data_IF_121605359344
#
_entry.id   IF_121605359344
#
_cell.length_a   1.000
_cell.length_b   1.000
_cell.length_c   1.000
_cell.angle_alpha   90.00
_cell.angle_beta   90.00
_cell.angle_gamma   90.00
#
_symmetry.space_group_name_H-M   'P 1'
#
loop_
_entity.id
_entity.type
_entity.pdbx_description
1 polymer ?
#
# COMPACT_ATOMS: atom_id res chain seq x y z
N UNK A 1 21.93 -15.82 -17.35
CA UNK A 1 20.80 -15.35 -16.33
C UNK A 1 20.12 -14.59 -17.08
N UNK A 2 18.73 -15.82 -17.72
CA UNK A 2 17.68 -15.47 -18.74
C UNK A 2 16.68 -14.95 -17.89
N UNK A 3 16.33 -13.57 -18.21
CA UNK A 3 15.51 -12.66 -16.98
C UNK A 3 14.12 -13.19 -17.91
N UNK A 4 13.38 -13.83 -17.46
CA UNK A 4 11.64 -14.34 -18.02
C UNK A 4 10.97 -12.95 -18.27
N UNK A 5 10.94 -12.54 -19.19
CA UNK A 5 9.88 -11.52 -19.40
C UNK A 5 8.37 -12.26 -19.10
N UNK A 6 8.04 -11.94 -17.60
CA UNK A 6 6.27 -11.60 -17.65
C UNK A 6 5.53 -11.33 -19.10
N UNK A 7 5.01 -12.39 -19.80
CA UNK A 7 3.98 -11.89 -21.12
C UNK A 7 2.68 -10.65 -20.13
N UNK A 8 2.57 -9.87 -20.10
CA UNK A 8 1.60 -9.13 -20.06
C UNK A 8 0.63 -9.61 -20.16
N UNK A 9 -0.19 -10.30 -19.31
CA UNK A 9 -1.70 -10.72 -20.11
C UNK A 9 -2.07 -10.02 -21.27
N UNK A 10 -3.00 -10.64 -22.47
CA UNK A 10 -3.66 -9.91 -23.17
C UNK A 10 -4.79 -9.46 -23.67
N UNK A 11 -5.46 -9.92 -22.07
CA UNK A 11 -6.83 -9.66 -22.25
C UNK A 11 -6.77 -8.45 -20.30
N UNK A 12 -8.04 -7.58 -20.90
CA UNK A 12 -8.32 -6.55 -19.64
C UNK A 12 -9.93 -7.06 -18.96
N UNK A 13 -9.66 -7.66 -17.50
CA UNK A 13 -11.35 -7.64 -17.41
C UNK A 13 -12.02 -6.19 -17.17
N UNK A 14 -13.01 -6.85 -17.52
CA UNK A 14 -14.50 -5.71 -17.33
C UNK A 14 -14.28 -4.96 -16.60
N UNK A 15 -14.21 -5.49 -15.21
CA UNK A 15 -14.45 -5.21 -13.47
C UNK A 15 -13.10 -4.17 -13.34
N UNK A 16 -12.33 -4.23 -14.18
CA UNK A 16 -10.90 -3.12 -14.23
C UNK A 16 -11.14 -1.90 -14.94
N UNK A 17 -12.56 -1.76 -15.65
CA UNK A 17 -13.34 -1.00 -16.40
C UNK A 17 -13.98 0.11 -15.41
N UNK A 18 -13.58 1.09 -15.79
CA UNK A 18 -14.32 2.42 -15.00
C UNK A 18 -15.51 2.60 -14.82
N UNK A 19 -16.60 2.85 -14.15
CA UNK A 19 -18.17 2.70 -14.22
C UNK A 19 -18.66 3.38 -15.11
N UNK A 20 -18.07 4.49 -15.78
CA UNK A 20 -18.38 5.62 -16.43
C UNK A 20 -18.31 4.88 -17.88
N UNK A 21 -17.44 3.78 -18.23
CA UNK A 21 -17.34 3.43 -19.37
C UNK A 21 -17.43 2.04 -19.28
N UNK A 22 -18.28 1.24 -18.23
CA UNK A 22 -18.66 -0.06 -18.70
C UNK A 22 -19.62 -0.50 -19.82
N UNK A 23 -20.30 0.66 -20.05
CA UNK A 23 -21.63 0.30 -21.29
C UNK A 23 -20.25 -0.10 -22.34
N UNK A 24 -19.52 0.68 -22.79
CA UNK A 24 -18.65 0.66 -24.10
C UNK A 24 -17.90 -0.40 -24.05
N UNK A 25 -17.46 -1.16 -22.53
CA UNK A 25 -16.31 -1.97 -22.54
C UNK A 25 -17.31 -3.34 -22.47
N UNK A 26 -18.75 -3.02 -22.46
CA UNK A 26 -19.59 -4.09 -22.60
C UNK A 26 -19.59 -4.75 -24.07
N UNK A 27 -19.84 -3.30 -24.88
CA UNK A 27 -20.07 -3.31 -26.50
C UNK A 27 -18.74 -3.86 -27.49
N UNK A 28 -17.68 -3.91 -26.59
CA UNK A 28 -16.51 -4.52 -26.72
C UNK A 28 -16.20 -6.09 -27.02
N UNK A 29 -16.61 -6.55 -25.66
CA UNK A 29 -16.80 -7.24 -25.36
C UNK A 29 -17.55 -8.68 -26.06
N UNK A 30 -17.19 -9.10 -27.56
CA UNK A 30 -18.05 -9.75 -28.45
C UNK A 30 -18.29 -11.35 -28.05
N UNK A 31 -17.68 -11.64 -27.15
CA UNK A 31 -17.66 -13.36 -26.72
C UNK A 31 -18.13 -13.39 -25.39
N UNK A 32 -18.65 -12.20 -24.34
CA UNK A 32 -19.62 -12.08 -23.43
C UNK A 32 -18.47 -12.75 -22.17
N UNK A 33 -17.32 -12.91 -22.25
CA UNK A 33 -16.46 -13.64 -21.38
C UNK A 33 -16.17 -13.22 -20.26
N UNK A 34 -16.18 -11.99 -19.99
CA UNK A 34 -16.00 -10.58 -19.60
C UNK A 34 -15.08 -10.05 -19.41
N UNK A 35 -14.12 -10.54 -20.24
CA UNK A 35 -12.59 -10.20 -20.71
C UNK A 35 -12.55 -9.52 -21.86
N UNK A 36 -11.72 -8.23 -22.29
CA UNK A 36 -11.31 -8.00 -23.54
C UNK A 36 -10.08 -8.11 -23.91
N UNK A 37 -9.93 -9.03 -24.75
CA UNK A 37 -9.12 -8.95 -25.84
C UNK A 37 -8.20 -8.05 -26.44
N UNK A 38 -6.98 -7.85 -26.39
CA UNK A 38 -6.39 -7.13 -27.48
C UNK A 38 -7.09 -6.86 -29.00
N UNK A 39 -7.71 -8.78 -29.77
CA UNK A 39 -7.98 -8.85 -30.84
C UNK A 39 -9.25 -7.97 -30.64
N UNK A 40 -10.32 -8.24 -29.51
CA UNK A 40 -11.55 -7.92 -29.40
C UNK A 40 -11.62 -5.99 -29.71
N UNK A 41 -10.52 -5.38 -28.68
CA UNK A 41 -10.09 -4.01 -28.36
C UNK A 41 -9.60 -3.46 -30.07
N UNK A 42 -8.81 -4.04 -30.89
CA UNK A 42 -8.54 -3.78 -32.36
C UNK A 42 -9.44 -3.72 -33.15
N UNK A 43 -10.05 -4.91 -33.14
CA UNK A 43 -11.44 -4.79 -34.12
C UNK A 43 -12.53 -3.60 -33.48
N UNK A 44 -12.92 -3.39 -32.31
CA UNK A 44 -14.14 -2.27 -32.05
C UNK A 44 -13.38 -1.17 -32.39
N UNK A 45 -11.88 -0.31 -32.00
CA UNK A 45 -10.89 0.54 -32.77
C UNK A 45 -11.17 0.61 -34.35
N UNK A 46 -11.09 -0.65 -35.48
CA UNK A 46 -11.39 -0.30 -36.39
C UNK A 46 -12.44 -0.42 -37.26
N UNK A 47 -13.41 -1.27 -36.81
CA UNK A 47 -14.87 -1.23 -37.26
C UNK A 47 -16.18 -0.52 -36.19
N UNK A 48 -15.73 -0.31 -34.98
CA UNK A 48 -16.62 0.14 -34.21
C UNK A 48 -17.30 1.48 -34.20
N UNK A 49 -18.39 1.93 -34.76
CA UNK A 49 -19.15 2.93 -34.39
C UNK A 49 -18.96 3.64 -35.80
N UNK A 50 -20.57 3.48 -36.35
CA UNK A 50 -20.70 4.54 -37.75
C UNK A 50 -20.76 5.99 -37.13
N UNK A 51 -20.96 6.53 -35.62
CA UNK A 51 -20.69 7.88 -35.14
C UNK A 51 -19.85 8.42 -35.46
N UNK A 52 -18.35 7.77 -35.66
CA UNK A 52 -16.87 8.90 -35.43
C UNK A 52 -16.49 9.19 -36.76
N UNK A 53 -17.17 9.11 -37.89
CA UNK A 53 -17.26 9.07 -39.17
C UNK A 53 -17.04 11.23 -39.45
N UNK A 54 -16.28 11.91 -38.58
CA UNK A 54 -15.83 13.15 -38.61
C UNK A 54 -14.47 13.76 -38.51
N UNK A 55 -13.72 12.62 -38.57
CA UNK A 55 -11.88 13.44 -38.74
C UNK A 55 -11.68 11.77 -39.41
N UNK A 56 -11.25 12.49 -40.63
CA UNK A 56 -10.78 10.84 -41.75
C UNK A 56 -9.14 10.99 -41.33
N UNK A 57 -8.96 10.21 -40.40
CA UNK A 57 -7.44 9.73 -40.01
C UNK A 57 -7.74 8.42 -39.71
N UNK A 58 -6.65 7.98 -41.17
CA UNK A 58 -6.35 6.73 -41.49
C UNK A 58 -5.24 6.30 -40.29
N UNK A 59 -5.41 5.70 -39.32
CA UNK A 59 -4.67 5.05 -38.42
C UNK A 59 -3.42 3.89 -39.14
N UNK A 60 -2.75 4.87 -39.88
CA UNK A 60 -1.52 3.70 -40.20
C UNK A 60 -0.32 3.20 -38.99
N UNK A 61 -0.99 3.61 -37.59
CA UNK A 61 -0.23 3.44 -36.52
C UNK A 61 -0.09 1.29 -36.45
N UNK A 62 1.04 1.15 -35.60
CA UNK A 62 1.32 -0.04 -35.09
C UNK A 62 0.34 -0.28 -34.16
N UNK A 63 -0.44 -1.84 -34.56
CA UNK A 63 -1.46 -2.48 -34.00
C UNK A 63 -1.65 -2.12 -32.40
N UNK A 64 -0.36 -2.44 -31.89
CA UNK A 64 0.39 -2.63 -30.09
C UNK A 64 0.10 -1.25 -29.91
N UNK A 65 0.26 -0.61 -30.23
CA UNK A 65 0.19 1.18 -30.05
C UNK A 65 -0.95 1.90 -29.92
N UNK A 66 -1.99 1.05 -30.76
CA UNK A 66 -3.32 1.64 -31.03
C UNK A 66 -4.11 0.92 -30.04
N UNK A 67 -4.05 -0.21 -29.54
CA UNK A 67 -4.66 -1.01 -28.17
C UNK A 67 -4.00 -0.41 -27.08
N UNK A 68 -2.84 -0.14 -26.81
CA UNK A 68 -2.52 0.22 -25.67
C UNK A 68 -3.21 1.38 -25.61
N UNK A 69 -3.19 2.17 -26.51
CA UNK A 69 -4.01 3.53 -26.01
C UNK A 69 -5.47 3.52 -25.97
N UNK A 70 -5.57 3.17 -26.50
CA UNK A 70 -7.19 2.16 -25.93
C UNK A 70 -7.65 1.58 -25.26
N UNK A 71 -6.46 0.71 -24.32
CA UNK A 71 -6.61 0.20 -23.20
C UNK A 71 -7.00 1.58 -22.29
N UNK A 72 -5.60 2.24 -22.22
CA UNK A 72 -5.49 3.92 -21.53
C UNK A 72 -6.62 3.66 -21.26
N UNK A 73 -7.50 4.11 -22.17
CA UNK A 73 -8.72 5.36 -22.48
C UNK A 73 -9.74 4.57 -21.75
N UNK A 74 -9.85 3.19 -21.66
CA UNK A 74 -10.75 2.41 -21.02
C UNK A 74 -10.53 2.59 -19.34
N UNK A 75 -9.67 1.90 -19.10
CA UNK A 75 -9.38 1.82 -17.55
C UNK A 75 -8.17 3.15 -16.86
N UNK A 76 -7.77 4.30 -17.47
CA UNK A 76 -7.66 5.17 -17.15
C UNK A 76 -5.77 5.46 -17.91
N UNK A 77 -5.57 6.08 -17.93
CA UNK A 77 -3.74 6.27 -18.16
C UNK A 77 -3.33 6.07 -17.23
N UNK A 78 -2.40 4.93 -16.77
CA UNK A 78 -1.35 4.54 -15.74
C UNK A 78 -0.76 6.07 -15.99
N UNK A 79 -0.29 6.52 -14.88
CA UNK A 79 0.96 7.37 -14.82
C UNK A 79 1.93 6.68 -15.02
N UNK A 80 3.01 6.84 -15.95
CA UNK A 80 4.13 6.30 -16.13
C UNK A 80 5.09 5.81 -15.27
N UNK A 81 5.25 6.84 -14.04
CA UNK A 81 5.69 6.99 -13.20
C UNK A 81 5.45 5.23 -12.07
N UNK A 82 4.09 4.73 -12.57
CA UNK A 82 3.17 4.16 -11.82
C UNK A 82 4.02 3.03 -12.07
N UNK A 83 3.89 2.56 -13.59
CA UNK A 83 4.40 1.05 -14.61
C UNK A 83 5.69 0.90 -13.66
N UNK A 84 6.81 1.85 -13.00
CA UNK A 84 7.84 1.37 -12.37
C UNK A 84 7.79 0.69 -11.06
N UNK A 85 6.50 0.45 -10.05
CA UNK A 85 6.39 0.33 -9.25
C UNK A 85 5.33 -1.05 -8.65
N UNK A 86 5.48 -1.93 -8.42
CA UNK A 86 3.92 -2.97 -8.77
C UNK A 86 2.81 -2.75 -8.08
N UNK A 87 1.92 -2.61 -8.91
CA UNK A 87 0.00 -2.78 -8.68
C UNK A 87 -0.08 -3.41 -7.73
N UNK A 88 -1.42 -2.88 -6.84
CA UNK A 88 -2.07 -4.12 -5.81
C UNK A 88 -1.71 -5.82 -5.97
N UNK A 89 -2.64 -5.67 -6.98
CA UNK A 89 -2.46 -7.16 -7.91
C UNK A 89 -1.18 -7.85 -8.13
N UNK A 90 -0.08 -7.41 -8.67
CA UNK A 90 0.88 -7.69 -8.88
C UNK A 90 1.58 -8.19 -7.64
N UNK A 91 1.56 -7.27 -6.49
CA UNK A 91 2.36 -7.26 -5.10
C UNK A 91 1.57 -8.49 -4.64
N UNK A 92 0.27 -8.37 -4.43
CA UNK A 92 -0.58 -9.61 -4.14
C UNK A 92 -0.05 -10.89 -4.36
N UNK A 93 0.00 -10.75 -5.68
CA UNK A 93 0.15 -12.20 -6.53
C UNK A 93 1.69 -12.72 -6.47
N UNK A 94 2.40 -11.62 -6.07
CA UNK A 94 4.27 -11.50 -5.34
C UNK A 94 4.31 -12.47 -3.99
N UNK A 95 3.30 -12.34 -3.30
CA UNK A 95 3.18 -13.08 -2.06
C UNK A 95 2.41 -14.22 -2.24
N UNK A 96 1.70 -14.21 -2.87
CA UNK A 96 1.15 -15.76 -3.17
C UNK A 96 1.93 -16.80 -3.76
N UNK A 97 3.05 -16.27 -4.85
CA UNK A 97 4.12 -16.73 -5.34
C UNK A 97 4.98 -17.01 -4.12
N UNK A 98 5.54 -16.31 -3.44
CA UNK A 98 6.43 -16.58 -2.78
C UNK A 98 5.74 -17.67 -1.62
N UNK A 99 4.53 -17.80 -1.06
CA UNK A 99 4.26 -19.04 -0.29
C UNK A 99 3.74 -20.14 -1.52
N UNK A 100 3.70 -20.61 -2.32
CA UNK A 100 4.05 -21.22 -3.19
C UNK A 100 5.00 -21.88 -3.07
N UNK A 101 6.08 -21.19 -3.21
CA UNK A 101 7.51 -21.23 -3.55
C UNK A 101 8.37 -21.67 -2.46
N UNK A 102 7.85 -21.31 -1.63
CA UNK A 102 9.01 -21.25 0.16
C UNK A 102 7.55 -22.12 1.01
N UNK A 103 6.43 -23.31 0.52
CA UNK A 103 5.50 -23.23 1.80
C UNK A 103 5.80 -23.75 3.29
N UNK A 104 7.23 -24.28 3.60
CA UNK A 104 7.81 -24.34 4.70
C UNK A 104 8.51 -23.10 5.12
N UNK A 105 8.57 -21.85 5.05
CA UNK A 105 8.61 -20.69 5.45
C UNK A 105 8.06 -19.79 5.43
N UNK A 106 7.19 -19.59 3.98
CA UNK A 106 5.95 -18.64 3.62
C UNK A 106 4.54 -19.11 4.50
N UNK A 107 3.57 -17.81 4.27
CA UNK A 107 2.52 -17.83 5.12
C UNK A 107 1.84 -16.69 4.51
N UNK A 108 0.37 -16.83 3.37
CA UNK A 108 -0.12 -15.48 3.41
C UNK A 108 -1.03 -15.32 4.25
N UNK A 109 -1.17 -14.22 4.71
CA UNK A 109 -2.76 -14.09 5.86
C UNK A 109 -3.93 -12.67 5.36
N UNK A 110 -5.18 -12.65 4.88
CA UNK A 110 -5.56 -11.61 5.19
C UNK A 110 -5.88 -11.03 6.44
N UNK A 111 -5.66 -9.71 6.36
CA UNK A 111 -5.62 -9.26 7.47
C UNK A 111 -6.54 -8.51 8.05
N UNK A 112 -7.41 -8.50 7.25
CA UNK A 112 -9.01 -7.83 6.74
C UNK A 112 -8.73 -7.29 5.57
N UNK A 113 -10.46 -6.57 4.88
CA UNK A 113 -10.65 -6.08 4.04
C UNK A 113 -10.67 -4.27 4.27
N UNK A 114 -10.71 -3.42 3.27
CA UNK A 114 -10.93 -2.47 3.30
C UNK A 114 -12.29 -1.90 2.54
N UNK A 115 -12.73 -0.57 2.59
CA UNK A 115 -13.70 0.02 2.56
C UNK A 115 -14.32 -0.17 0.74
N UNK A 116 -13.23 -0.91 -0.03
CA UNK A 116 -13.75 -1.31 -1.07
C UNK A 116 -13.52 -2.72 -1.33
N UNK A 117 -13.53 -3.77 -0.54
CA UNK A 117 -13.48 -5.02 -0.70
C UNK A 117 -11.79 -5.47 -0.65
N UNK A 118 -10.56 -4.65 -1.30
CA UNK A 118 -9.50 -5.45 -0.83
C UNK A 118 -9.15 -5.82 0.02
N UNK A 119 -8.49 -6.92 -0.27
CA UNK A 119 -7.63 -7.69 0.86
C UNK A 119 -6.48 -6.71 1.46
N UNK A 120 -6.21 -6.48 2.71
CA UNK A 120 -4.83 -6.04 3.31
C UNK A 120 -4.17 -7.67 3.63
N UNK A 121 -3.11 -7.63 2.65
CA UNK A 121 -2.26 -9.01 2.82
C UNK A 121 -0.90 -8.85 3.27
N UNK A 122 -0.92 -9.93 4.27
CA UNK A 122 0.70 -10.03 5.34
C UNK A 122 1.38 -11.55 4.74
N UNK A 123 2.84 -11.28 4.90
CA UNK A 123 3.80 -12.89 4.03
C UNK A 123 4.43 -12.48 5.71
N UNK A 124 3.56 -13.75 6.80
CA UNK A 124 4.45 -14.62 7.73
C UNK A 124 5.58 -15.06 7.17
N UNK A 125 6.88 -14.97 7.54
CA UNK A 125 8.11 -15.65 7.37
C UNK A 125 8.73 -16.01 8.59
N UNK A 126 8.88 -17.29 8.58
CA UNK A 126 10.09 -17.83 9.69
C UNK A 126 10.44 -19.16 9.15
N UNK A 127 10.67 -19.96 9.56
CA UNK A 127 11.32 -21.19 9.51
C UNK A 127 10.20 -22.08 10.34
N UNK A 128 9.69 -23.28 9.55
CA UNK A 128 8.35 -23.33 10.37
C UNK A 128 7.53 -23.01 10.43
N UNK A 129 6.89 -21.96 9.17
CA UNK A 129 5.83 -21.09 9.49
C UNK A 129 4.54 -21.83 9.78
N UNK A 130 4.21 -22.98 9.61
CA UNK A 130 3.19 -24.06 9.71
C UNK A 130 3.02 -24.66 11.30
N UNK A 131 4.06 -24.42 12.07
CA UNK A 131 4.07 -25.03 13.02
C UNK A 131 3.67 -23.73 14.24
N UNK A 132 2.05 -23.93 15.33
CA UNK A 132 2.29 -23.07 16.02
C UNK A 132 2.93 -22.59 17.16
N UNK A 133 4.18 -23.45 17.57
CA UNK A 133 5.25 -23.10 18.64
C UNK A 133 6.28 -21.54 17.88
N UNK A 134 5.57 -21.29 16.69
CA UNK A 134 6.51 -20.22 16.05
C UNK A 134 6.55 -18.94 16.83
N UNK A 135 5.05 -18.81 17.63
CA UNK A 135 4.86 -17.63 18.63
C UNK A 135 5.72 -17.04 19.72
N UNK A 136 7.11 -18.72 20.18
CA UNK A 136 8.20 -18.23 20.45
C UNK A 136 9.43 -17.17 19.84
N UNK A 137 9.59 -17.35 18.88
CA UNK A 137 10.13 -16.50 17.95
C UNK A 137 9.99 -14.96 18.65
N UNK A 138 11.17 -14.59 18.20
CA UNK A 138 10.64 -12.50 18.23
C UNK A 138 10.33 -12.03 16.70
N UNK A 139 9.06 -11.52 16.91
CA UNK A 139 8.54 -11.15 15.99
C UNK A 139 8.75 -9.67 15.50
N UNK A 140 8.60 -9.59 14.11
CA UNK A 140 8.85 -7.84 13.58
C UNK A 140 7.94 -7.99 12.42
N UNK A 141 7.61 -6.47 11.93
CA UNK A 141 6.65 -6.37 11.21
C UNK A 141 7.11 -5.39 10.57
N UNK A 142 6.88 -5.22 9.34
CA UNK A 142 7.61 -4.46 7.96
C UNK A 142 6.23 -4.03 6.99
N UNK A 143 6.06 -2.65 7.12
CA UNK A 143 5.31 -2.03 6.62
C UNK A 143 5.19 -1.27 5.69
N UNK A 144 4.41 -0.87 4.62
CA UNK A 144 4.33 -0.38 3.81
C UNK A 144 3.28 0.40 3.26
N UNK A 145 3.41 1.59 2.06
CA UNK A 145 2.06 2.27 2.11
C UNK A 145 0.97 2.82 2.76
N UNK A 146 1.22 3.14 3.93
CA UNK A 146 -0.33 3.95 4.71
C UNK A 146 -0.52 4.94 3.71
N UNK A 147 0.17 6.09 3.29
CA UNK A 147 -0.19 7.23 2.09
C UNK A 147 0.01 6.44 1.08
N UNK A 148 -0.82 6.45 0.08
CA UNK A 148 -1.24 5.86 -1.00
C UNK A 148 0.21 6.34 -2.32
N UNK A 149 0.27 8.09 -1.67
CA UNK A 149 1.24 8.60 -2.81
C UNK A 149 2.46 7.85 -2.84
N UNK A 150 3.12 7.16 -1.90
CA UNK A 150 4.01 6.61 -1.54
C UNK A 150 4.46 5.04 -2.47
N UNK A 151 4.10 5.57 -3.19
CA UNK A 151 4.77 4.23 -4.02
C UNK A 151 6.17 3.29 -3.81
N UNK A 152 7.60 3.63 -3.69
CA UNK A 152 8.81 3.25 -3.50
C UNK A 152 8.18 2.48 -1.89
N UNK A 153 7.82 3.17 -1.19
CA UNK A 153 7.39 2.56 0.09
C UNK A 153 6.45 0.59 0.11
N UNK A 154 6.21 0.43 -0.73
CA UNK A 154 5.66 -0.87 -1.53
C UNK A 154 6.90 -1.52 -1.61
N UNK A 155 7.69 -1.06 -2.31
CA UNK A 155 8.99 -2.11 -2.94
C UNK A 155 10.11 -2.96 -1.56
N UNK A 156 10.25 -1.67 -0.90
CA UNK A 156 11.10 -2.26 0.39
C UNK A 156 10.53 -3.51 0.92
N UNK A 157 9.40 -3.69 1.64
CA UNK A 157 8.30 -4.58 2.09
C UNK A 157 9.12 -5.87 1.13
N UNK A 158 8.26 -5.75 -0.10
CA UNK A 158 8.45 -6.90 -1.05
C UNK A 158 10.10 -7.60 -1.06
N UNK A 159 10.65 -6.48 -1.38
CA UNK A 159 12.57 -6.78 -1.59
C UNK A 159 12.45 -7.77 -0.11
N UNK A 160 12.16 -6.75 1.28
CA UNK A 160 12.93 -7.86 2.48
C UNK A 160 12.26 -9.23 2.17
N UNK A 161 11.04 -9.55 2.21
CA UNK A 161 10.25 -10.98 1.79
C UNK A 161 11.15 -12.00 0.92
N UNK A 162 11.19 -11.24 -0.36
CA UNK A 162 12.25 -11.93 -1.02
C UNK A 162 13.56 -12.70 -1.14
N UNK A 163 14.19 -11.01 -0.18
CA UNK A 163 15.72 -11.67 0.59
C UNK A 163 15.79 -12.39 1.26
N UNK A 164 14.71 -12.62 2.52
CA UNK A 164 14.62 -13.34 3.60
C UNK A 164 14.45 -14.91 3.17
N UNK A 165 13.44 -15.32 2.51
CA UNK A 165 13.41 -16.80 1.47
C UNK A 165 14.50 -17.16 0.57
N UNK A 166 14.95 -16.28 -0.03
CA UNK A 166 16.23 -16.71 -1.60
C UNK A 166 17.41 -16.96 -0.15
N UNK A 167 17.40 -16.18 0.53
CA UNK A 167 18.75 -16.32 1.31
C UNK A 167 18.81 -17.43 2.40
N UNK A 168 17.25 -18.15 2.75
CA UNK A 168 17.27 -19.25 3.55
C UNK A 168 18.09 -20.19 2.71
N UNK A 169 18.94 -20.98 3.78
CA UNK A 169 19.81 -22.25 3.26
C UNK A 169 20.88 -22.03 2.42
N UNK A 170 21.04 -20.53 2.01
CA UNK A 170 21.99 -20.13 0.83
C UNK A 170 23.22 -19.48 1.74
N UNK A 171 22.69 -18.46 2.47
CA UNK A 171 23.42 -17.53 3.44
C UNK A 171 22.75 -17.79 4.90
N UNK A 172 24.22 -18.34 5.89
CA UNK A 172 23.67 -18.31 7.38
C UNK A 172 23.22 -17.00 7.82
N UNK A 173 23.49 -15.80 7.51
CA UNK A 173 22.96 -14.40 8.06
C UNK A 173 21.00 -14.40 8.00
N UNK A 174 20.43 -15.66 7.00
CA UNK A 174 19.35 -15.03 6.43
C UNK A 174 18.87 -16.33 7.25
N UNK A 175 19.73 -17.42 6.95
CA UNK A 175 19.21 -18.80 7.48
C UNK A 175 19.02 -18.94 9.11
N UNK A 176 19.95 -18.01 9.95
CA UNK A 176 19.84 -17.54 10.99
C UNK A 176 18.76 -16.78 11.38
N UNK A 177 18.18 -15.60 10.69
CA UNK A 177 17.20 -14.91 11.03
C UNK A 177 16.07 -15.64 10.67
N UNK A 178 15.76 -16.42 10.41
CA UNK A 178 14.32 -17.12 10.46
C UNK A 178 14.49 -18.37 11.36
N UNK A 179 15.49 -18.72 11.87
CA UNK A 179 15.60 -19.94 12.92
C UNK A 179 15.22 -19.22 14.50
N UNK A 180 15.48 -17.51 14.58
CA UNK A 180 14.98 -16.75 15.41
C UNK A 180 14.29 -16.01 15.47
N UNK A 181 14.07 -15.96 14.63
CA UNK A 181 12.79 -14.72 14.46
C UNK A 181 11.69 -14.71 13.68
N UNK A 182 10.29 -14.14 13.44
CA UNK A 182 9.18 -14.53 12.61
C UNK A 182 9.30 -12.95 11.87
N UNK A 183 9.07 -12.75 10.68
CA UNK A 183 8.91 -11.37 9.91
C UNK A 183 7.59 -11.42 9.29
N UNK A 184 6.96 -10.40 9.67
CA UNK A 184 5.33 -10.20 9.08
C UNK A 184 5.41 -8.80 8.10
N UNK A 185 5.27 -9.11 7.04
CA UNK A 185 5.37 -8.45 5.26
C UNK A 185 4.27 -7.83 5.08
N UNK A 186 3.88 -6.76 4.83
CA UNK A 186 2.30 -5.92 4.47
C UNK A 186 2.82 -4.71 3.77
N UNK A 187 3.16 -5.53 2.70
CA UNK A 187 3.89 -4.27 1.45
C UNK A 187 2.59 -3.03 1.24
N UNK A 188 1.24 -3.34 1.15
CA UNK A 188 0.25 -2.37 1.27
C UNK A 188 -0.81 -2.33 2.52
N UNK A 189 -0.64 -1.26 3.33
CA UNK A 189 -1.15 -0.95 4.15
C UNK A 189 -2.44 -0.48 3.71
N UNK A 190 -2.77 0.56 2.71
CA UNK A 190 -3.23 1.08 2.48
C UNK A 190 -4.30 0.70 0.83
N UNK A 191 -4.58 -0.36 0.57
CA UNK A 191 -4.30 -0.64 -0.61
C UNK A 191 -5.97 -0.20 -2.14
N UNK A 192 -6.85 0.38 -1.06
CA UNK A 192 -7.55 1.35 -1.77
C UNK A 192 -7.13 2.91 -2.21
N UNK A 193 -6.44 3.34 -1.30
CA UNK A 193 -5.63 4.48 -1.56
C UNK A 193 -4.66 4.19 -2.63
N UNK A 194 -3.53 3.32 -2.31
CA UNK A 194 -2.99 3.04 -3.43
C UNK A 194 -3.06 2.88 -4.92
N UNK A 195 -4.59 2.19 -5.14
CA UNK A 195 -4.54 1.96 -6.66
C UNK A 195 -5.69 3.18 -7.30
N UNK A 196 -6.01 3.74 -5.94
CA UNK A 196 -6.03 5.27 -6.67
C UNK A 196 -5.29 6.41 -6.77
N UNK A 197 -4.31 6.53 -6.30
CA UNK A 197 -2.83 7.25 -6.53
C UNK A 197 -2.19 6.73 -7.31
N UNK A 198 -2.63 5.55 -8.25
CA UNK A 198 -1.70 4.79 -9.60
C UNK A 198 -2.70 5.40 -10.43
N UNK A 199 -3.86 5.01 -10.42
CA UNK A 199 -4.69 5.23 -11.63
C UNK A 199 -5.73 6.22 -12.00
N UNK A 200 -5.90 7.32 -10.96
CA UNK A 200 -6.70 8.59 -10.60
C UNK A 200 -5.72 9.80 -10.54
N UNK A 201 -5.13 9.97 -9.21
CA UNK A 201 -4.89 11.14 -8.57
C UNK A 201 -3.31 10.62 -7.89
N UNK A 202 -2.50 11.02 -8.64
CA UNK A 202 -1.32 10.43 -7.94
C UNK A 202 -0.47 11.02 -6.54
N UNK A 203 -1.54 11.98 -6.17
CA UNK A 203 -0.90 12.77 -5.22
C UNK A 203 -2.07 12.89 -3.96
N UNK A 204 -2.74 11.58 -4.39
CA UNK A 204 -3.64 10.98 -3.02
C UNK A 204 -2.91 10.53 -1.61
N UNK A 205 -3.28 10.64 -0.74
CA UNK A 205 -2.38 10.26 0.67
C UNK A 205 -3.53 9.28 1.68
N UNK A 206 -5.13 9.38 1.27
CA UNK A 206 -5.49 8.86 2.53
C UNK A 206 -6.20 7.93 2.33
N UNK A 207 -6.63 6.66 2.36
CA UNK A 207 -7.40 5.88 2.55
C UNK A 207 -8.62 6.14 1.55
N UNK A 208 -10.10 5.46 1.33
CA UNK A 208 -10.70 5.67 0.34
C UNK A 208 -12.06 5.27 1.10
N UNK A 209 -12.09 5.50 2.01
CA UNK A 209 -13.57 5.15 2.92
C UNK A 209 -14.44 6.61 2.55
N UNK A 210 -15.93 6.81 2.44
CA UNK A 210 -16.43 7.63 2.67
C UNK A 210 -16.29 8.26 3.91
N UNK A 211 -16.31 9.62 4.45
CA UNK A 211 -16.52 9.82 6.00
C UNK A 211 -17.54 11.23 6.14
N UNK A 212 -17.97 11.51 5.13
CA UNK A 212 -19.21 12.24 5.19
C UNK A 212 -20.65 11.99 4.54
N UNK A 213 -21.46 12.04 4.56
CA UNK A 213 -22.94 11.93 4.06
C UNK A 213 -23.94 12.97 3.81
N UNK A 214 -24.80 13.28 2.99
CA UNK A 214 -25.64 14.07 3.18
C UNK A 214 -27.12 13.83 3.95
N UNK A 215 -27.97 14.40 3.57
CA UNK A 215 -29.31 14.15 4.54
C UNK A 215 -29.61 12.93 3.75
N UNK A 216 -29.64 12.40 2.65
CA UNK A 216 -29.98 11.34 2.16
C UNK A 216 -29.33 10.48 2.13
N UNK A 217 -28.28 10.52 3.08
CA UNK A 217 -26.86 9.18 3.39
C UNK A 217 -26.14 8.73 1.72
N UNK A 218 -26.33 9.53 1.15
CA UNK A 218 -25.26 9.65 -0.13
C UNK A 218 -23.64 9.91 0.34
N UNK A 219 -22.95 9.43 0.00
CA UNK A 219 -21.27 10.31 -0.22
C UNK A 219 -21.04 11.27 -0.44
N UNK A 220 -20.35 12.34 0.49
CA UNK A 220 -20.31 13.42 -0.35
C UNK A 220 -18.63 13.42 -0.90
N UNK A 221 -17.87 14.88 -1.15
CA UNK A 221 -16.99 15.02 -1.37
C UNK A 221 -15.28 15.16 -0.58
N UNK A 222 -16.03 14.39 0.71
CA UNK A 222 -14.87 14.14 1.73
C UNK A 222 -14.99 12.83 1.71
N UNK A 223 -13.66 12.12 1.34
CA UNK A 223 -13.20 10.71 0.85
C UNK A 223 -11.99 10.51 1.70
N UNK A 224 -12.00 9.54 2.91
CA UNK A 224 -10.66 9.35 3.42
C UNK A 224 -10.09 9.78 4.58
N UNK A 225 -9.53 8.82 5.40
CA UNK A 225 -8.70 9.23 6.82
C UNK A 225 -6.75 8.74 6.10
N UNK A 226 -5.95 9.60 6.86
CA UNK A 226 -4.54 9.84 7.36
C UNK A 226 -4.55 8.63 8.07
N UNK A 227 -4.21 7.83 7.83
CA UNK A 227 -4.14 6.13 8.21
C UNK A 227 -2.79 6.51 9.26
N UNK A 228 -2.03 7.29 9.02
CA UNK A 228 -0.76 7.47 9.94
C UNK A 228 -1.02 8.90 10.83
N UNK A 229 -2.59 8.97 11.18
CA UNK A 229 -3.42 9.78 11.90
C UNK A 229 -4.17 8.93 12.71
N UNK A 230 -4.57 8.26 12.55
CA UNK A 230 -5.36 7.23 12.92
C UNK A 230 -5.44 6.20 14.32
N UNK A 231 -4.23 6.36 14.58
CA UNK A 231 -3.72 4.71 15.25
C UNK A 231 -3.92 5.15 16.69
N UNK A 232 -4.63 4.22 17.17
CA UNK A 232 -4.96 4.60 18.95
C UNK A 232 -5.53 2.52 19.00
N UNK A 233 -4.61 2.59 20.53
CA UNK A 233 -4.98 1.20 21.22
C UNK A 233 -6.43 1.10 21.39
N UNK A 234 -7.23 2.13 21.70
CA UNK A 234 -8.67 1.65 22.66
C UNK A 234 -8.78 2.23 24.09
N UNK A 235 -7.34 2.03 24.91
CA UNK A 235 -7.31 2.26 26.33
C UNK A 235 -7.33 4.45 26.25
N UNK A 236 -8.29 4.17 27.73
CA UNK A 236 -7.93 6.10 27.93
C UNK A 236 -6.46 6.61 28.27
N UNK A 237 -5.54 5.55 28.71
CA UNK A 237 -3.97 5.48 28.80
C UNK A 237 -3.81 6.73 27.68
N UNK A 238 -3.99 5.83 26.18
CA UNK A 238 -3.57 6.45 25.18
C UNK A 238 -4.04 7.06 24.57
N UNK A 239 -5.64 7.38 24.71
CA UNK A 239 -6.10 8.46 24.43
C UNK A 239 -5.40 9.66 23.76
N UNK A 240 -4.84 10.17 24.57
CA UNK A 240 -3.81 11.36 24.70
C UNK A 240 -2.80 11.36 23.32
N UNK A 241 -2.61 9.84 23.05
CA UNK A 241 -1.60 9.30 21.48
C UNK A 241 -2.51 9.92 20.55
N UNK A 242 -3.94 10.37 20.41
CA UNK A 242 -4.59 10.06 19.50
C UNK A 242 -4.72 12.02 19.26
N UNK A 243 -3.58 12.30 18.35
CA UNK A 243 -3.10 13.64 18.13
C UNK A 243 -4.76 14.34 17.79
N UNK A 244 -5.06 15.93 18.94
CA UNK A 244 -5.82 16.64 18.45
C UNK A 244 -5.88 17.11 17.28
N UNK A 245 -6.70 17.78 16.62
CA UNK A 245 -6.72 18.72 15.59
C UNK A 245 -6.33 19.93 16.55
N UNK A 246 -4.86 20.65 15.59
CA UNK A 246 -4.80 22.20 15.39
C UNK A 246 -3.40 21.67 16.83
N UNK A 247 -2.88 21.12 17.18
CA UNK A 247 -1.70 21.26 18.22
C UNK A 247 -0.37 21.67 17.84
N UNK A 248 -0.05 21.50 16.82
CA UNK A 248 1.43 21.90 16.08
C UNK A 248 1.56 23.54 16.81
N UNK A 249 2.65 23.58 17.69
CA UNK A 249 2.79 24.92 17.93
C UNK A 249 3.29 25.82 16.36
N UNK A 250 3.44 25.62 15.53
CA UNK A 250 3.86 26.25 14.28
C UNK A 250 2.91 26.42 13.31
N UNK A 251 1.91 26.45 13.52
CA UNK A 251 0.54 27.07 12.49
C UNK A 251 0.03 28.26 12.22
N UNK A 252 2.26 28.55 11.58
CA UNK A 252 1.61 29.32 10.50
C UNK A 252 1.26 29.19 8.85
N UNK A 253 0.78 27.65 9.06
CA UNK A 253 1.33 27.28 7.22
C UNK A 253 -0.60 26.08 7.51
N UNK A 254 -1.96 26.89 7.73
CA UNK A 254 -3.21 25.92 7.21
C UNK A 254 -2.85 25.14 6.88
N UNK A 255 -1.70 24.12 5.59
CA UNK A 255 -1.75 23.08 5.14
C UNK A 255 -1.02 22.51 5.40
N UNK A 256 -0.40 22.43 6.88
CA UNK A 256 0.60 21.62 7.32
C UNK A 256 0.42 21.33 8.90
N UNK A 257 -0.75 21.70 9.66
CA UNK A 257 -0.64 21.09 10.64
C UNK A 257 -0.61 19.28 10.71
N UNK A 258 0.28 19.44 11.64
CA UNK A 258 0.27 17.98 11.77
C UNK A 258 -0.57 16.75 11.52
N UNK A 259 -1.92 17.21 11.94
CA UNK A 259 -3.42 16.26 12.27
C UNK A 259 -4.29 17.52 11.88
N UNK A 260 -5.42 17.23 11.55
CA UNK A 260 -6.95 18.02 11.43
C UNK A 260 -8.16 17.01 11.45
N UNK A 261 -9.07 17.75 11.86
CA UNK A 261 -10.22 17.41 12.55
C UNK A 261 -10.92 17.45 11.21
N UNK A 262 -10.75 18.49 9.92
CA UNK A 262 -11.25 18.82 8.76
C UNK A 262 -11.02 17.33 7.54
N UNK A 263 -12.02 17.11 7.25
CA UNK A 263 -12.25 15.37 6.46
C UNK A 263 -11.81 15.69 4.88
N UNK A 264 -11.60 17.52 4.60
CA UNK A 264 -10.98 17.71 3.48
C UNK A 264 -9.39 17.73 3.21
N UNK A 265 -9.14 18.23 4.86
CA UNK A 265 -7.35 17.89 4.77
C UNK A 265 -7.04 16.34 4.49
N UNK A 266 -5.61 16.83 3.44
CA UNK A 266 -4.57 15.33 3.87
C UNK A 266 -4.07 14.64 5.20
N UNK A 267 -4.20 15.11 6.04
CA UNK A 267 -3.92 15.09 7.52
C UNK A 267 -5.08 14.71 8.21
N UNK A 268 -6.49 14.47 7.88
CA UNK A 268 -7.63 13.99 8.48
C UNK A 268 -7.18 13.46 9.32
N UNK A 269 -7.42 12.99 10.52
CA UNK A 269 -7.42 11.99 11.76
C UNK A 269 -8.40 11.12 11.56
N UNK A 270 -9.24 11.14 11.18
CA UNK A 270 -10.57 10.20 11.01
C UNK A 270 -11.85 10.82 12.39
N UNK A 271 -12.68 9.99 12.53
CA UNK A 271 -14.13 10.58 12.95
C UNK A 271 -13.70 10.26 14.38
N UNK A 272 -12.82 8.98 14.76
CA UNK A 272 -12.18 8.18 16.33
C UNK A 272 -11.04 8.00 15.68
N UNK A 273 -10.18 8.00 16.87
CA UNK A 273 -8.70 6.72 17.23
C UNK A 273 -8.99 5.15 16.34
N UNK A 274 -8.49 4.78 15.67
CA UNK A 274 -8.54 3.54 15.29
C UNK A 274 -9.88 3.46 14.31
N UNK A 275 -10.49 4.37 13.43
CA UNK A 275 -11.87 3.95 12.93
C UNK A 275 -11.49 3.60 11.32
N UNK A 276 -10.71 3.19 11.41
CA UNK A 276 -10.22 2.37 9.90
C UNK A 276 -9.57 1.03 9.96
N UNK A 277 -10.32 -0.01 8.85
CA UNK A 277 -9.92 -1.23 9.29
C UNK A 277 -8.53 -1.87 8.95
N UNK A 278 -7.78 -0.47 7.93
CA UNK A 278 -6.39 -1.22 7.85
C UNK A 278 -5.88 -0.30 9.03
N UNK A 279 -5.75 0.78 10.11
CA UNK A 279 -5.07 0.51 11.58
C UNK A 279 -5.36 -0.57 12.76
N UNK A 280 -6.90 -0.92 12.26
CA UNK A 280 -7.39 -2.02 13.15
C UNK A 280 -6.73 -3.20 12.90
N UNK A 281 -6.35 -3.34 11.79
CA UNK A 281 -5.86 -4.60 10.98
C UNK A 281 -4.27 -5.12 11.85
N UNK A 282 -3.71 -3.73 11.45
CA UNK A 282 -2.49 -3.77 12.06
C UNK A 282 -2.60 -3.75 13.72
N UNK A 283 -3.07 -2.82 14.11
CA UNK A 283 -3.03 -3.03 16.14
C UNK A 283 -2.84 -4.35 16.32
N UNK A 284 -4.31 -5.32 15.39
CA UNK A 284 -5.00 -6.31 16.06
C UNK A 284 -3.54 -7.28 15.76
N UNK A 285 -2.96 -7.53 14.89
CA UNK A 285 -1.91 -8.10 14.32
C UNK A 285 -1.17 -7.87 15.50
N UNK A 286 -0.31 -6.38 15.94
CA UNK A 286 0.86 -6.25 16.93
C UNK A 286 0.52 -6.74 18.00
N UNK A 287 -0.60 -6.24 18.82
CA UNK A 287 -1.14 -6.35 19.68
C UNK A 287 -1.63 -7.56 20.29
N UNK A 288 -1.94 -8.11 19.38
CA UNK A 288 -2.99 -9.86 19.31
C UNK A 288 -1.27 -10.72 19.57
N UNK A 289 -0.46 -10.34 19.05
CA UNK A 289 0.60 -11.28 19.12
C UNK A 289 1.91 -10.90 19.83
N UNK A 290 1.83 -11.58 21.57
CA UNK A 290 3.06 -11.28 22.22
C UNK A 290 4.50 -11.34 21.97
N UNK A 291 4.78 -11.92 21.18
CA UNK A 291 6.09 -12.03 20.26
C UNK A 291 6.43 -10.77 19.25
N UNK A 292 5.59 -10.13 18.74
CA UNK A 292 5.95 -9.15 18.35
C UNK A 292 6.69 -7.81 18.79
N UNK A 293 7.97 -7.62 18.64
CA UNK A 293 9.04 -6.77 19.69
C UNK A 293 9.00 -5.72 18.54
N UNK A 294 8.78 -4.74 17.29
CA UNK A 294 9.31 -4.26 16.35
C UNK A 294 8.10 -3.59 15.29
N UNK A 295 8.26 -2.31 15.18
CA UNK A 295 7.10 -2.06 13.64
C UNK A 295 8.39 -1.75 13.15
N UNK A 296 8.67 -1.51 11.67
CA UNK A 296 9.10 -1.05 11.03
C UNK A 296 8.16 -0.38 9.78
N UNK A 297 8.03 1.32 9.60
CA UNK A 297 6.99 1.59 8.74
C UNK A 297 7.76 2.22 7.40
N UNK A 298 7.63 1.88 6.68
CA UNK A 298 7.90 2.26 5.63
C UNK A 298 7.36 3.91 5.16
N UNK A 299 7.76 4.66 4.88
CA UNK A 299 7.67 5.77 3.85
C UNK A 299 8.06 6.82 2.98
N UNK A 300 7.74 7.33 1.97
CA UNK A 300 8.68 8.06 1.06
C UNK A 300 8.11 9.46 0.68
N UNK A 301 8.51 10.61 0.66
CA UNK A 301 10.04 10.69 0.60
C UNK A 301 10.77 11.49 1.90
N UNK A 302 11.90 11.05 2.30
CA UNK A 302 12.67 11.74 3.64
C UNK A 302 13.85 10.46 3.88
N UNK A 303 15.28 11.22 4.07
CA UNK A 303 16.49 10.65 4.56
C UNK A 303 16.16 10.78 6.07
N UNK A 304 15.28 10.26 6.29
CA UNK A 304 14.73 9.98 7.92
C UNK A 304 14.34 8.69 8.62
N UNK A 305 15.34 8.66 9.84
CA UNK A 305 14.96 7.24 10.74
C UNK A 305 14.23 7.92 11.71
N UNK A 306 12.98 7.81 11.57
CA UNK A 306 11.85 8.29 13.14
C UNK A 306 11.46 7.18 14.48
N UNK A 307 11.85 7.62 15.20
CA UNK A 307 11.51 6.78 16.33
C UNK A 307 10.42 7.52 17.44
N UNK A 308 9.71 6.68 18.49
CA UNK A 308 8.68 7.50 19.12
C UNK A 308 9.15 8.15 19.85
N UNK A 309 8.71 9.86 20.68
CA UNK A 309 7.58 9.97 20.43
C UNK A 309 6.97 10.67 19.23
N UNK A 310 5.66 10.60 18.42
CA UNK A 310 5.59 11.67 17.11
C UNK A 310 4.07 12.39 18.02
N UNK A 311 4.25 12.27 19.37
CA UNK A 311 2.46 13.34 19.86
C UNK A 311 3.04 14.01 21.09
N UNK A 312 4.91 14.28 21.19
CA UNK A 312 5.36 15.03 22.28
C UNK A 312 6.94 14.72 21.88
N UNK A 313 7.58 16.23 22.14
CA UNK A 313 9.23 16.31 22.41
C UNK A 313 9.78 15.57 23.39
N UNK A 314 8.81 14.85 24.60
CA UNK A 314 9.73 14.36 25.92
C UNK A 314 10.38 12.86 25.16
N UNK A 315 11.29 12.30 25.41
CA UNK A 315 11.82 11.32 25.79
C UNK A 315 11.31 9.69 25.64
N UNK A 316 11.07 8.98 25.00
CA UNK A 316 10.38 7.80 25.62
C UNK A 316 11.27 6.56 26.52
N UNK A 317 10.30 6.17 27.52
CA UNK A 317 11.33 5.26 28.32
C UNK A 317 12.48 4.52 27.33
N UNK A 318 12.26 4.34 26.19
CA UNK A 318 13.42 3.49 25.21
C UNK A 318 14.14 4.19 24.74
N UNK A 319 14.11 5.72 24.56
CA UNK A 319 14.71 6.83 23.46
C UNK A 319 16.39 6.31 23.22
N UNK A 320 17.32 5.76 24.30
CA UNK A 320 18.48 5.27 23.95
C UNK A 320 18.60 4.16 23.44
N UNK A 321 17.72 3.12 23.79
CA UNK A 321 17.50 2.05 23.01
C UNK A 321 17.16 2.54 21.60
N UNK A 322 16.46 3.24 20.75
CA UNK A 322 15.48 3.65 19.98
C UNK A 322 16.77 4.15 18.69
N UNK A 323 17.38 5.42 19.58
CA UNK A 323 18.38 5.66 18.74
C UNK A 323 20.12 4.60 18.29
N UNK A 324 20.01 3.88 19.32
CA UNK A 324 21.13 3.22 19.24
C UNK A 324 20.74 2.28 17.81
N UNK A 325 19.78 1.88 17.68
CA UNK A 325 18.64 0.89 16.53
C UNK A 325 18.78 1.96 15.40
N UNK A 326 18.30 3.10 15.34
CA UNK A 326 18.07 4.20 14.15
C UNK A 326 20.00 4.07 13.47
N UNK A 327 20.64 4.58 14.73
CA UNK A 327 22.20 4.47 14.54
C UNK A 327 22.90 3.23 13.57
N UNK A 328 22.21 2.27 14.27
CA UNK A 328 23.12 1.03 13.15
C UNK A 328 22.28 0.56 12.20
N UNK A 329 21.42 1.40 11.82
CA UNK A 329 20.29 1.29 10.81
C UNK A 329 21.09 2.32 9.44
N UNK A 330 21.05 3.37 9.89
CA UNK A 330 21.47 4.51 9.74
C UNK A 330 23.29 4.12 9.22
N UNK A 331 24.07 3.34 9.98
CA UNK A 331 25.42 3.06 9.64
C UNK A 331 25.49 2.08 8.53
N UNK A 332 24.27 0.85 8.50
CA UNK A 332 24.12 -0.28 7.29
C UNK A 332 24.17 0.60 5.88
N UNK A 333 23.02 1.72 6.01
CA UNK A 333 23.19 2.76 4.84
C UNK A 333 23.73 3.61 4.23
N UNK A 334 25.20 3.48 5.08
CA UNK A 334 26.03 4.61 4.96
C UNK A 334 26.18 6.08 5.36
N UNK A 335 25.58 6.03 6.22
CA UNK A 335 25.07 6.95 7.11
C UNK A 335 24.50 8.38 6.11
N UNK A 336 23.56 8.09 5.81
CA UNK A 336 22.56 8.71 4.25
C UNK A 336 21.19 9.08 5.24
N UNK A 337 21.01 9.05 6.33
CA UNK A 337 19.69 9.46 6.70
C UNK A 337 20.05 9.93 8.39
N UNK A 338 19.12 10.86 8.77
CA UNK A 338 18.77 11.48 10.16
C UNK A 338 17.81 10.89 10.88
N UNK A 339 18.81 10.56 12.59
CA UNK A 339 18.03 9.35 13.39
C UNK A 339 17.42 10.49 14.06
N UNK A 340 16.00 10.55 14.23
CA UNK A 340 15.82 11.60 15.26
C UNK A 340 13.65 11.21 15.57
N UNK A 341 13.00 11.88 16.53
CA UNK A 341 12.19 11.86 17.14
C UNK A 341 10.90 11.70 16.12
N UNK A 342 10.32 11.21 16.05
CA UNK A 342 8.92 11.66 15.09
C UNK A 342 8.43 13.11 15.61
N UNK A 343 8.58 13.50 16.80
CA UNK A 343 8.31 14.83 17.35
C UNK A 343 9.13 15.70 16.71
N UNK A 344 10.10 15.69 16.26
CA UNK A 344 10.62 16.75 15.53
C UNK A 344 10.67 17.36 14.18
N UNK A 345 9.59 16.05 13.81
CA UNK A 345 9.45 16.41 12.02
C UNK A 345 8.18 17.68 12.01
N UNK A 346 7.59 18.11 13.24
CA UNK A 346 5.95 18.51 13.09
C UNK A 346 6.15 19.81 13.71
#
# INVERSE_FOLDING_TARGET
MQVSAYRLQDQTRLAQVSPARAQLAAAIDSDGDQLLSDQEIFEYVQHGDEGCRGAGHHHNGDRNALVSEFKHTLIGRPNPAAAAYHSYDEASAELAQLETDFPNLCQRVSLGKTAQGRDIWALRISEDVTNENTSQKTGVVITGCHHAREWMSVEIPLHVAREAVTGYGNEEGATNRLKDAEIWVIPIVNPDGYEHSRTSENMWRKNRRPVEFDAMGKPTNAIGVDLNRNYWDGTAQNERLYRPAGDSPNTSWDDFSATSDNPRKDTYRGPKGSSEVEDQSLLKLTLGHENIRGVLNHHSYGDMILHPWGVTHQPSERDTMYKEIGNKMNAAMNNSFEVQSSADLY
#
